data_IF_851486947517
#
_entry.id   IF_851486947517
#
_cell.length_a   1.000
_cell.length_b   1.000
_cell.length_c   1.000
_cell.angle_alpha   90.00
_cell.angle_beta   90.00
_cell.angle_gamma   90.00
#
_symmetry.space_group_name_H-M   'P 1'
#
loop_
_entity.id
_entity.type
_entity.pdbx_description
1 polymer ?
#
# COMPACT_ATOMS: atom_id res chain seq x y z
N UNK A 1 0.13 58.79 -12.38
CA UNK A 1 -0.35 57.59 -12.62
C UNK A 1 0.22 56.51 -12.01
N UNK A 2 0.45 56.82 -10.62
CA UNK A 2 1.68 56.03 -10.14
C UNK A 2 0.80 55.41 -8.48
N UNK A 3 -0.20 55.67 -8.94
CA UNK A 3 -0.65 54.96 -7.15
C UNK A 3 -1.64 53.84 -6.98
N UNK A 4 -1.67 52.78 -8.38
CA UNK A 4 -2.82 51.69 -8.41
C UNK A 4 -1.69 50.17 -8.27
N UNK A 5 -0.01 50.62 -8.52
CA UNK A 5 0.69 49.15 -8.34
C UNK A 5 0.77 48.94 -6.65
N UNK A 6 0.98 49.66 -5.85
CA UNK A 6 1.45 49.95 -4.59
C UNK A 6 0.08 48.55 -3.93
N UNK A 7 -1.35 49.01 -4.01
CA UNK A 7 -2.41 48.40 -3.24
C UNK A 7 -2.45 46.69 -3.79
N UNK A 8 -2.02 46.53 -4.48
CA UNK A 8 -1.98 44.64 -4.99
C UNK A 8 -1.18 44.50 -4.10
N UNK A 9 0.15 44.62 -3.96
CA UNK A 9 1.28 43.96 -3.14
C UNK A 9 1.16 43.34 -1.67
N UNK A 10 0.23 44.32 -1.02
CA UNK A 10 -0.04 44.85 0.33
C UNK A 10 -1.27 43.70 0.63
N UNK A 11 -2.29 43.40 0.27
CA UNK A 11 -3.06 42.93 -0.06
C UNK A 11 -2.96 41.28 -0.24
N UNK A 12 -1.87 40.56 -1.15
CA UNK A 12 -1.19 39.58 -1.37
C UNK A 12 -0.28 39.01 0.15
N UNK A 13 0.20 39.75 0.93
CA UNK A 13 0.89 39.54 1.84
C UNK A 13 0.30 39.41 2.84
N UNK A 14 -1.09 40.30 2.96
CA UNK A 14 -2.01 39.76 4.15
C UNK A 14 -2.70 38.51 3.97
N UNK A 15 -3.06 37.93 2.81
CA UNK A 15 -3.74 37.03 2.03
C UNK A 15 -2.82 35.54 2.87
N UNK A 16 -1.61 36.11 2.31
CA UNK A 16 -0.68 35.05 2.77
C UNK A 16 -0.16 34.51 4.38
N UNK A 17 -0.21 35.93 4.74
CA UNK A 17 -0.31 35.80 6.07
C UNK A 17 -2.08 34.91 7.02
N UNK A 18 -2.25 35.07 6.35
CA UNK A 18 -3.93 35.00 7.23
C UNK A 18 -4.05 33.57 6.49
N UNK A 19 -3.67 32.91 5.40
CA UNK A 19 -3.32 31.73 4.99
C UNK A 19 -2.21 30.46 5.98
N UNK A 20 -1.26 31.03 6.03
CA UNK A 20 -0.37 30.78 6.94
C UNK A 20 -0.89 30.29 8.37
N UNK A 21 -1.66 31.56 9.00
CA UNK A 21 -2.18 31.78 10.72
C UNK A 21 -3.49 30.01 10.64
N UNK A 22 -3.94 30.45 9.51
CA UNK A 22 -5.26 29.64 9.33
C UNK A 22 -4.56 27.68 9.52
N UNK A 23 -3.70 28.18 8.27
CA UNK A 23 -3.34 26.26 8.66
C UNK A 23 -1.72 25.75 9.05
N UNK A 24 -1.50 26.59 9.68
CA UNK A 24 -0.45 26.40 11.10
C UNK A 24 -0.62 25.11 12.20
N UNK A 25 -1.91 25.72 12.45
CA UNK A 25 -2.59 24.76 13.78
C UNK A 25 -2.51 23.07 13.05
N UNK A 26 -3.01 22.95 12.18
CA UNK A 26 -2.74 21.79 11.43
C UNK A 26 -1.92 21.01 10.93
N UNK A 27 -0.63 21.86 10.37
CA UNK A 27 0.58 21.63 10.20
C UNK A 27 1.64 21.42 11.04
N UNK A 28 1.27 22.11 12.10
CA UNK A 28 2.39 22.05 13.58
C UNK A 28 1.70 20.22 14.01
N UNK A 29 0.46 20.39 14.23
CA UNK A 29 0.03 19.42 15.27
C UNK A 29 0.44 17.98 14.23
N UNK A 30 0.13 17.76 12.89
CA UNK A 30 0.35 16.83 11.99
C UNK A 30 2.35 16.46 12.17
N UNK A 31 3.14 17.77 12.51
CA UNK A 31 4.36 17.62 11.95
C UNK A 31 4.57 16.76 13.72
N UNK A 32 3.76 17.50 14.73
CA UNK A 32 4.41 16.84 16.01
C UNK A 32 3.76 15.59 16.39
N UNK A 33 2.62 15.18 15.69
CA UNK A 33 2.60 13.82 15.50
C UNK A 33 3.24 12.67 14.99
N UNK A 34 3.61 13.19 13.76
CA UNK A 34 4.56 12.20 12.31
C UNK A 34 5.80 12.88 12.33
N UNK A 35 6.49 13.66 13.00
CA UNK A 35 7.94 13.84 12.67
C UNK A 35 8.10 13.50 13.89
N UNK A 36 7.99 14.18 14.43
CA UNK A 36 8.28 13.38 16.15
C UNK A 36 9.22 11.81 16.41
N UNK A 37 7.91 10.95 16.46
CA UNK A 37 8.29 9.36 16.53
C UNK A 37 9.17 9.02 15.22
N UNK A 38 9.24 9.60 14.15
CA UNK A 38 10.20 9.62 13.08
C UNK A 38 11.51 9.72 13.27
N UNK A 39 11.48 10.39 13.93
CA UNK A 39 12.74 11.57 14.51
C UNK A 39 13.09 10.54 15.51
N UNK A 40 12.10 10.09 16.75
CA UNK A 40 12.70 9.53 17.92
C UNK A 40 13.15 7.92 17.38
N UNK A 41 12.55 7.43 15.74
CA UNK A 41 12.78 6.03 15.68
C UNK A 41 14.34 5.97 14.90
N UNK A 42 14.30 7.63 14.24
CA UNK A 42 15.98 7.14 13.70
C UNK A 42 16.73 7.54 14.90
N UNK A 43 16.53 8.59 15.65
CA UNK A 43 17.25 8.30 16.93
C UNK A 43 17.85 7.03 17.70
N UNK A 44 16.68 6.24 17.64
CA UNK A 44 17.38 4.81 18.63
C UNK A 44 17.60 3.74 17.43
N UNK A 45 17.79 4.05 16.18
CA UNK A 45 18.11 3.15 15.30
C UNK A 45 19.57 3.21 15.78
N UNK A 46 20.40 4.62 16.04
CA UNK A 46 21.54 4.79 15.84
C UNK A 46 22.24 4.59 17.65
N UNK A 47 21.41 3.79 18.11
CA UNK A 47 21.73 3.72 19.66
C UNK A 47 21.73 1.53 19.81
N UNK A 48 22.46 0.89 20.29
CA UNK A 48 22.60 -0.37 20.77
C UNK A 48 21.78 -0.27 22.46
N UNK A 49 20.67 -0.55 21.49
CA UNK A 49 19.02 -0.14 22.87
C UNK A 49 18.53 -1.39 22.72
N UNK A 50 18.42 -2.34 24.34
CA UNK A 50 17.97 -3.28 24.63
C UNK A 50 16.88 -3.37 25.64
N UNK A 51 15.74 -3.68 25.51
CA UNK A 51 14.83 -3.59 26.96
C UNK A 51 14.92 -4.68 28.09
N UNK A 52 15.57 -5.61 27.49
CA UNK A 52 16.04 -6.83 29.01
C UNK A 52 17.87 -5.99 29.31
N UNK A 53 18.34 -5.24 28.54
CA UNK A 53 19.64 -4.65 29.27
C UNK A 53 19.46 -3.23 29.18
N UNK A 54 18.70 -2.33 29.81
CA UNK A 54 18.54 -0.96 29.65
C UNK A 54 19.63 -0.21 29.82
N UNK A 55 20.48 -0.96 30.84
CA UNK A 55 22.03 -0.46 31.13
C UNK A 55 22.85 -0.48 30.44
N UNK A 56 22.96 -0.95 29.68
CA UNK A 56 23.76 -1.46 28.55
C UNK A 56 23.90 -0.15 26.81
N UNK A 57 22.84 1.13 27.10
CA UNK A 57 22.56 1.47 26.47
C UNK A 57 23.84 2.32 25.67
N UNK A 58 24.09 2.10 24.01
CA UNK A 58 25.55 2.69 23.93
C UNK A 58 24.91 3.54 22.45
N UNK A 59 25.66 4.89 22.24
CA UNK A 59 25.92 5.05 21.08
C UNK A 59 26.37 4.66 19.59
N UNK A 60 25.89 3.68 18.85
CA UNK A 60 26.69 2.58 17.99
C UNK A 60 26.38 3.55 16.65
N UNK A 61 25.83 4.82 16.32
CA UNK A 61 26.10 5.35 14.88
C UNK A 61 25.38 4.26 14.19
N UNK A 62 25.95 4.10 12.84
CA UNK A 62 25.53 3.09 11.58
C UNK A 62 25.10 1.61 11.93
N UNK A 63 26.07 1.01 12.76
CA UNK A 63 26.32 -0.24 12.98
C UNK A 63 24.72 -1.42 13.21
N UNK A 64 23.57 -0.80 13.37
CA UNK A 64 22.04 -1.47 13.25
C UNK A 64 22.55 -1.74 12.15
N UNK A 65 22.17 -0.66 10.93
CA UNK A 65 22.03 -0.72 9.70
C UNK A 65 23.41 -1.63 9.06
N UNK A 66 24.44 -1.48 9.60
CA UNK A 66 25.14 -2.36 8.79
C UNK A 66 24.83 -4.34 8.78
N UNK A 67 24.44 -4.02 10.43
CA UNK A 67 23.97 -5.88 10.86
C UNK A 67 23.28 -6.02 10.57
N UNK A 68 21.84 -5.43 10.01
CA UNK A 68 20.53 -5.48 9.39
C UNK A 68 20.73 -5.66 7.37
N UNK A 69 21.68 -5.32 7.21
CA UNK A 69 21.98 -5.01 5.88
C UNK A 69 23.21 -6.44 5.30
N UNK A 70 23.96 -6.97 6.51
CA UNK A 70 24.69 -7.84 6.15
C UNK A 70 24.35 -9.15 6.44
N UNK A 71 22.68 -9.74 7.07
CA UNK A 71 21.86 -10.46 7.49
C UNK A 71 21.43 -10.42 6.56
N UNK A 72 21.38 -12.38 5.83
CA UNK A 72 20.74 -13.16 4.76
C UNK A 72 19.19 -12.80 4.76
N UNK A 73 18.72 -13.10 6.58
CA UNK A 73 17.63 -13.01 6.55
C UNK A 73 16.59 -11.81 6.43
N UNK A 74 17.12 -10.52 6.26
CA UNK A 74 16.36 -9.22 5.74
C UNK A 74 16.52 -9.51 4.46
N UNK A 75 17.29 -9.71 3.40
CA UNK A 75 17.32 -9.79 2.13
C UNK A 75 16.28 -10.98 1.47
N UNK A 76 16.20 -12.18 2.17
CA UNK A 76 15.10 -12.89 2.39
C UNK A 76 13.33 -12.34 2.19
N UNK A 77 13.75 -11.41 3.76
CA UNK A 77 12.22 -10.88 3.92
C UNK A 77 12.28 -9.56 2.86
N UNK A 78 12.90 -9.05 2.45
CA UNK A 78 12.70 -8.01 1.65
C UNK A 78 12.26 -8.96 0.27
N UNK A 79 13.06 -10.08 -0.02
CA UNK A 79 12.10 -10.58 -1.49
C UNK A 79 10.94 -10.98 -1.44
N UNK A 80 10.74 -12.00 -0.14
CA UNK A 80 9.19 -12.57 0.02
C UNK A 80 8.00 -11.17 -0.13
N UNK A 81 8.77 -10.13 0.61
CA UNK A 81 7.96 -8.60 0.67
C UNK A 81 7.61 -8.21 -0.53
N UNK A 82 8.39 -8.33 -0.82
CA UNK A 82 8.50 -8.15 -3.08
C UNK A 82 7.56 -8.37 -3.85
N UNK A 83 7.66 -9.98 -3.59
CA UNK A 83 7.17 -11.17 -4.29
C UNK A 83 5.42 -11.07 -3.71
N UNK A 84 5.15 -10.89 -2.87
CA UNK A 84 3.64 -10.84 -2.41
C UNK A 84 3.33 -9.67 -2.77
N UNK A 85 3.52 -8.33 -2.45
CA UNK A 85 3.40 -6.97 -3.32
C UNK A 85 3.40 -7.04 -4.86
N UNK A 86 4.17 -7.96 -5.60
CA UNK A 86 4.12 -7.50 -6.53
C UNK A 86 3.13 -8.40 -7.26
N UNK A 87 3.09 -9.26 -6.86
CA UNK A 87 1.70 -10.56 -7.23
C UNK A 87 0.78 -10.07 -7.24
N UNK A 88 0.12 -9.71 -5.77
CA UNK A 88 -1.14 -9.61 -4.99
C UNK A 88 -1.26 -8.77 -5.63
N UNK A 89 -0.44 -7.31 -5.70
CA UNK A 89 -0.95 -5.77 -6.66
C UNK A 89 -1.57 -6.01 -7.67
N UNK A 90 -0.51 -6.99 -9.13
CA UNK A 90 -0.97 -7.49 -10.35
C UNK A 90 -2.48 -8.66 -10.16
N UNK A 91 -2.69 -8.93 -9.53
CA UNK A 91 -3.76 -9.87 -9.13
C UNK A 91 -5.20 -8.94 -8.98
N UNK A 92 -4.77 -8.37 -8.16
CA UNK A 92 -5.99 -7.05 -7.83
C UNK A 92 -6.43 -5.91 -8.72
N UNK A 93 -5.30 -5.23 -9.43
CA UNK A 93 -5.33 -4.51 -10.59
C UNK A 93 -6.21 -5.33 -11.47
N UNK A 94 -6.20 -6.56 -12.11
CA UNK A 94 -6.68 -7.28 -12.75
C UNK A 94 -8.40 -7.81 -12.48
N UNK A 95 -8.80 -7.91 -11.10
CA UNK A 95 -9.71 -8.31 -10.39
C UNK A 95 -10.15 -7.02 -9.91
N UNK A 96 -9.60 -6.33 -9.67
CA UNK A 96 -10.68 -4.75 -9.49
C UNK A 96 -10.58 -3.73 -10.61
N UNK A 97 -9.83 -3.89 -11.74
CA UNK A 97 -10.58 -3.56 -13.05
C UNK A 97 -11.99 -4.12 -13.57
N UNK A 98 -11.93 -6.07 -13.60
CA UNK A 98 -13.07 -6.65 -13.92
C UNK A 98 -14.60 -5.82 -12.88
N UNK A 99 -14.21 -6.03 -11.49
CA UNK A 99 -15.20 -5.33 -10.62
C UNK A 99 -15.68 -3.95 -11.11
N UNK A 100 -14.92 -3.62 -11.11
CA UNK A 100 -15.17 -2.08 -11.09
C UNK A 100 -16.46 -1.57 -12.74
N UNK A 101 -15.69 -2.36 -13.92
CA UNK A 101 -16.20 -2.39 -14.76
C UNK A 101 -17.46 -3.14 -14.91
N UNK A 102 -17.62 -4.32 -13.96
CA UNK A 102 -19.18 -4.69 -13.74
C UNK A 102 -20.15 -3.69 -13.12
N UNK A 103 -19.57 -2.89 -11.29
CA UNK A 103 -19.93 -2.33 -11.02
C UNK A 103 -20.21 -1.05 -11.94
N UNK A 104 -19.45 -0.24 -12.45
CA UNK A 104 -19.80 0.91 -13.73
C UNK A 104 -21.32 0.77 -14.42
N UNK A 105 -21.02 -0.58 -15.29
CA UNK A 105 -22.28 -1.06 -15.69
C UNK A 105 -23.87 -1.61 -15.28
N UNK A 106 -23.73 -1.58 -13.75
CA UNK A 106 -24.99 -2.42 -12.78
C UNK A 106 -25.86 -1.23 -12.97
N UNK A 107 -27.05 -1.00 -13.62
CA UNK A 107 -28.26 -0.11 -13.62
C UNK A 107 -28.46 -0.61 -12.52
N UNK A 108 -29.08 -1.54 -12.14
CA UNK A 108 -30.39 -2.24 -11.23
C UNK A 108 -29.68 -2.07 -10.08
N UNK A 109 -29.83 -2.28 -8.55
CA UNK A 109 -29.53 -2.73 -7.77
C UNK A 109 -27.91 -2.35 -7.57
N UNK A 110 -27.26 -0.92 -8.13
CA UNK A 110 -26.30 -0.48 -7.19
C UNK A 110 -25.75 -1.00 -6.12
N UNK A 111 -26.29 -0.78 -5.36
CA UNK A 111 -25.94 -0.40 -3.82
C UNK A 111 -25.55 -1.94 -3.44
N UNK A 112 -26.50 -2.80 -3.86
CA UNK A 112 -26.22 -4.08 -2.91
C UNK A 112 -25.56 -4.49 -3.74
N UNK A 113 -25.20 -4.34 -5.06
CA UNK A 113 -23.73 -5.10 -5.79
C UNK A 113 -22.66 -4.29 -5.26
N UNK A 114 -22.66 -3.30 -4.93
CA UNK A 114 -21.11 -2.33 -4.54
C UNK A 114 -21.35 -2.90 -2.83
N UNK A 115 -22.10 -2.56 -2.02
CA UNK A 115 -22.12 -2.93 -0.60
C UNK A 115 -21.33 -4.70 -0.83
N UNK A 116 -21.90 -5.53 -1.55
CA UNK A 116 -21.85 -7.31 -1.63
C UNK A 116 -20.29 -7.39 -2.03
N UNK A 117 -19.28 -6.57 -2.76
CA UNK A 117 -18.43 -6.20 -3.16
C UNK A 117 -16.97 -5.91 -1.67
N UNK A 118 -17.74 -4.74 -1.31
CA UNK A 118 -17.44 -4.49 -0.42
C UNK A 118 -16.72 -5.30 1.17
N UNK A 119 -17.58 -6.38 1.10
CA UNK A 119 -17.65 -7.16 2.39
C UNK A 119 -16.43 -7.22 2.88
N UNK A 120 -15.58 -8.26 2.01
CA UNK A 120 -14.47 -8.19 2.48
C UNK A 120 -13.52 -7.50 3.07
N UNK A 121 -13.47 -6.29 2.12
CA UNK A 121 -12.80 -5.27 2.89
C UNK A 121 -13.09 -4.63 3.95
N UNK A 122 -14.21 -4.64 4.36
CA UNK A 122 -15.11 -4.01 5.66
C UNK A 122 -14.48 -4.99 6.71
N UNK A 123 -14.28 -6.40 6.86
CA UNK A 123 -13.78 -7.65 7.37
C UNK A 123 -12.42 -7.01 8.33
N UNK A 124 -12.62 -6.69 9.41
CA UNK A 124 -11.15 -6.43 10.17
C UNK A 124 -9.96 -7.63 9.89
N UNK A 125 -9.19 -7.17 9.89
CA UNK A 125 -7.88 -8.11 9.02
C UNK A 125 -7.61 -9.49 9.72
N UNK A 126 -7.06 -8.87 10.81
CA UNK A 126 -7.05 -10.47 11.98
C UNK A 126 -8.05 -11.45 11.70
N UNK A 127 -9.46 -11.11 12.13
CA UNK A 127 -10.49 -12.08 12.15
C UNK A 127 -10.45 -12.74 10.73
N UNK A 128 -10.36 -12.11 9.42
CA UNK A 128 -10.30 -12.50 8.13
C UNK A 128 -9.21 -13.23 8.16
N UNK A 129 -7.44 -12.81 8.35
CA UNK A 129 -7.01 -14.10 8.34
C UNK A 129 -6.71 -15.19 9.05
N UNK A 130 -7.65 -14.96 10.33
CA UNK A 130 -7.87 -16.04 11.19
C UNK A 130 -8.81 -17.25 10.43
N UNK A 131 -10.66 -16.26 10.07
CA UNK A 131 -11.04 -17.36 9.15
C UNK A 131 -10.48 -17.82 7.73
N UNK A 132 -9.31 -17.90 7.18
CA UNK A 132 -7.98 -18.23 5.97
C UNK A 132 -7.39 -19.03 7.17
N UNK A 133 -7.02 -18.61 8.27
CA UNK A 133 -6.03 -20.24 8.76
C UNK A 133 -7.10 -20.95 8.71
N UNK A 134 -7.96 -21.34 9.66
CA UNK A 134 -8.81 -22.12 9.81
C UNK A 134 -9.38 -23.18 8.74
N UNK A 135 -9.57 -22.46 7.57
CA UNK A 135 -9.85 -23.14 6.30
C UNK A 135 -8.99 -23.78 5.43
N UNK A 136 -7.60 -23.32 5.99
CA UNK A 136 -6.20 -24.68 5.58
C UNK A 136 -5.89 -24.78 7.01
N UNK A 137 -6.60 -25.27 7.81
CA UNK A 137 -6.43 -26.15 9.20
C UNK A 137 -6.23 -27.74 8.63
N UNK A 138 -5.25 -28.29 8.25
CA UNK A 138 -5.21 -29.84 8.05
C UNK A 138 -6.39 -31.00 8.98
N UNK A 139 -7.38 -31.37 8.43
CA UNK A 139 -8.25 -32.52 9.09
C UNK A 139 -9.24 -31.52 9.18
N UNK A 140 -9.68 -30.46 9.59
CA UNK A 140 -10.97 -29.93 9.73
C UNK A 140 -11.77 -28.33 9.02
N UNK A 141 -10.33 -27.69 8.33
CA UNK A 141 -10.66 -27.22 7.20
C UNK A 141 -11.14 -27.55 5.89
N UNK A 142 -12.44 -26.52 5.56
CA UNK A 142 -13.35 -27.01 4.44
C UNK A 142 -12.44 -26.87 3.09
N UNK A 143 -11.30 -25.60 2.83
CA UNK A 143 -9.76 -25.93 2.02
C UNK A 143 -9.19 -26.63 2.13
N UNK A 144 -8.68 -27.34 3.08
CA UNK A 144 -7.98 -28.67 3.46
C UNK A 144 -8.49 -29.59 2.79
N UNK A 145 -9.68 -29.74 3.09
CA UNK A 145 -10.32 -31.28 2.19
C UNK A 145 -10.67 -30.98 1.11
N UNK A 146 -10.08 -30.13 0.16
CA UNK A 146 -10.07 -30.24 -0.92
C UNK A 146 -8.70 -30.65 -1.52
N UNK A 147 -7.66 -30.89 -0.62
CA UNK A 147 -6.31 -31.21 -1.35
C UNK A 147 -6.02 -32.89 -0.97
N UNK A 148 -5.39 -33.94 -1.51
CA UNK A 148 -4.72 -34.93 -0.70
C UNK A 148 -4.77 -34.82 0.58
N UNK A 149 -5.29 -36.24 1.37
CA UNK A 149 -4.68 -36.97 2.36
C UNK A 149 -3.59 -36.43 3.10
N UNK A 150 -3.59 -35.81 4.18
CA UNK A 150 -2.29 -35.42 5.13
C UNK A 150 -1.59 -34.11 4.58
N UNK A 151 -1.98 -33.58 3.03
CA UNK A 151 -1.94 -32.09 2.72
C UNK A 151 -1.77 -31.12 4.18
N UNK A 152 -0.87 -30.20 4.35
CA UNK A 152 -0.48 -29.23 5.60
C UNK A 152 0.09 -28.00 4.93
N UNK A 153 -0.47 -27.36 3.87
CA UNK A 153 -0.31 -25.85 3.04
C UNK A 153 0.63 -25.04 3.45
N UNK A 154 0.05 -25.03 4.78
CA UNK A 154 0.82 -23.39 5.77
C UNK A 154 2.21 -23.76 6.42
N UNK A 155 2.40 -25.10 6.07
CA UNK A 155 4.07 -25.60 6.65
C UNK A 155 4.94 -25.51 5.45
N UNK A 156 4.90 -25.21 4.54
CA UNK A 156 5.92 -25.36 2.97
C UNK A 156 5.35 -23.80 2.38
N UNK A 157 6.83 -23.64 2.34
CA UNK A 157 7.16 -22.26 1.88
C UNK A 157 5.93 -21.51 0.76
N UNK A 158 5.94 -22.01 -0.48
CA UNK A 158 5.75 -22.03 -2.00
C UNK A 158 3.69 -21.98 -1.15
N UNK A 159 3.40 -23.01 -0.77
CA UNK A 159 1.79 -23.05 -0.71
C UNK A 159 1.40 -21.95 0.48
N UNK A 160 2.25 -21.84 1.39
CA UNK A 160 2.21 -20.81 2.56
C UNK A 160 2.29 -19.44 2.05
N UNK A 161 2.76 -19.06 0.86
CA UNK A 161 2.99 -17.66 0.10
C UNK A 161 1.35 -17.46 -0.59
N UNK A 162 1.08 -18.54 -1.40
CA UNK A 162 0.31 -18.80 -2.03
C UNK A 162 -0.89 -18.58 -1.73
N UNK A 163 -1.06 -18.88 -0.19
CA UNK A 163 -2.17 -18.61 0.43
C UNK A 163 -2.49 -16.99 1.49
N UNK A 164 -1.15 -16.86 1.75
CA UNK A 164 -1.45 -15.19 1.99
C UNK A 164 -1.80 -14.63 1.25
N UNK A 165 -1.41 -14.56 -0.53
CA UNK A 165 -1.42 -13.89 -1.31
C UNK A 165 -3.22 -14.06 -1.60
N UNK A 166 -3.47 -15.45 -1.50
CA UNK A 166 -5.10 -15.64 -1.96
C UNK A 166 -5.82 -14.71 -0.80
N UNK A 167 -5.46 -14.58 0.35
CA UNK A 167 -6.33 -13.99 1.30
C UNK A 167 -6.05 -12.43 1.20
N UNK A 168 -4.53 -11.95 0.76
CA UNK A 168 -4.82 -10.48 0.51
C UNK A 168 -5.39 -10.00 -0.92
N UNK A 169 -5.72 -10.60 -1.65
CA UNK A 169 -5.96 -10.06 -2.78
C UNK A 169 -7.93 -10.68 -2.84
N UNK A 170 -8.21 -11.78 -1.82
CA UNK A 170 -9.92 -11.85 -1.90
C UNK A 170 -10.09 -10.20 -0.55
N UNK A 171 -9.37 -10.04 0.24
CA UNK A 171 -9.84 -9.17 1.43
C UNK A 171 -9.63 -7.79 0.72
N UNK A 172 -8.52 -7.24 -0.68
CA UNK A 172 -7.95 -5.84 -0.82
C UNK A 172 -8.64 -5.34 -2.06
N UNK A 173 -8.98 -6.63 -2.93
CA UNK A 173 -9.19 -6.40 -4.52
C UNK A 173 -10.81 -5.56 -4.37
N UNK A 174 -11.39 -5.36 -3.31
CA UNK A 174 -12.77 -4.49 -3.47
C UNK A 174 -12.09 -2.55 -3.43
N UNK A 175 -10.99 -2.37 -2.51
CA UNK A 175 -10.68 -1.35 -2.62
C UNK A 175 -9.91 -0.91 -3.68
N UNK A 176 -8.97 -1.73 -4.49
CA UNK A 176 -8.97 -1.71 -6.01
C UNK A 176 -9.83 -1.09 -6.79
N UNK A 177 -11.05 -2.00 -6.57
CA UNK A 177 -12.10 -2.11 -7.57
C UNK A 177 -12.97 -0.70 -7.13
N UNK A 178 -12.86 -0.21 -5.97
CA UNK A 178 -13.21 1.28 -5.76
C UNK A 178 -12.97 2.62 -6.27
N UNK A 179 -11.35 2.49 -6.20
CA UNK A 179 -10.41 3.41 -6.98
C UNK A 179 -10.40 3.75 -8.26
N UNK A 180 -10.67 2.71 -9.56
CA UNK A 180 -10.72 2.32 -10.29
C UNK A 180 -12.07 2.54 -10.91
N UNK A 181 -12.83 2.66 -10.19
CA UNK A 181 -14.25 2.68 -10.35
C UNK A 181 -14.55 4.66 -10.69
N UNK A 182 -13.79 4.83 -9.29
CA UNK A 182 -14.17 6.25 -9.40
C UNK A 182 -13.40 7.20 -10.00
N UNK A 183 -11.99 6.60 -11.08
CA UNK A 183 -11.66 6.59 -12.36
C UNK A 183 -12.70 6.72 -13.85
N UNK A 184 -13.25 5.35 -13.52
CA UNK A 184 -14.14 5.26 -14.75
C UNK A 184 -15.47 6.41 -14.65
N UNK A 185 -15.67 6.62 -13.14
CA UNK A 185 -16.80 7.76 -13.62
C UNK A 185 -16.63 9.41 -14.35
N UNK A 186 -15.55 9.42 -14.40
CA UNK A 186 -14.82 10.47 -15.11
C UNK A 186 -14.94 10.49 -16.36
N UNK A 187 -15.06 9.00 -17.38
CA UNK A 187 -14.83 8.73 -18.65
C UNK A 187 -16.24 9.47 -19.05
N UNK A 188 -15.80 10.07 -20.35
CA UNK A 188 -17.47 10.56 -21.08
C UNK A 188 -18.28 10.03 -21.78
N UNK A 189 -19.13 9.71 -21.44
CA UNK A 189 -20.03 8.58 -22.06
C UNK A 189 -19.87 8.73 -23.52
N UNK A 190 -19.85 10.15 -24.54
CA UNK A 190 -20.08 10.46 -25.62
C UNK A 190 -18.94 10.16 -26.26
N UNK A 191 -17.89 9.86 -25.64
CA UNK A 191 -16.18 8.96 -26.46
C UNK A 191 -16.32 7.74 -26.51
N UNK A 192 -17.23 7.19 -25.97
CA UNK A 192 -17.56 5.64 -25.23
C UNK A 192 -18.03 5.46 -26.88
N UNK A 193 -19.44 6.40 -26.74
CA UNK A 193 -20.06 6.16 -27.97
C UNK A 193 -19.56 6.56 -29.46
N UNK A 194 -19.45 7.30 -29.33
CA UNK A 194 -18.63 7.41 -30.70
C UNK A 194 -17.20 6.63 -30.77
N UNK A 195 -16.43 6.14 -30.06
CA UNK A 195 -15.72 4.56 -30.38
C UNK A 195 -16.28 3.37 -30.85
N UNK A 196 -17.81 3.67 -30.30
CA UNK A 196 -18.60 2.37 -30.65
C UNK A 196 -18.93 2.53 -32.07
N UNK A 197 -19.53 3.85 -32.68
CA UNK A 197 -19.92 3.90 -34.06
C UNK A 197 -18.46 3.79 -34.69
N UNK A 198 -17.22 4.04 -34.63
CA UNK A 198 -16.12 3.88 -35.25
C UNK A 198 -16.20 2.15 -35.33
N UNK A 199 -17.04 1.39 -34.96
CA UNK A 199 -16.88 -0.43 -34.97
C UNK A 199 -15.96 -0.63 -33.94
N UNK A 200 -15.42 0.45 -33.08
CA UNK A 200 -14.70 -0.59 -31.73
C UNK A 200 -15.16 -1.41 -31.03
N UNK A 201 -15.49 -2.85 -30.98
CA UNK A 201 -15.71 -3.89 -29.78
C UNK A 201 -15.38 -3.23 -28.56
N UNK A 202 -15.94 -4.20 -27.59
CA UNK A 202 -15.97 -3.43 -25.96
C UNK A 202 -14.07 -3.60 -25.62
N UNK A 203 -13.43 -4.92 -26.24
CA UNK A 203 -11.91 -4.99 -25.62
C UNK A 203 -11.33 -3.80 -26.08
N UNK A 204 -11.61 -3.78 -27.06
CA UNK A 204 -10.95 -1.97 -28.04
C UNK A 204 -11.14 -0.97 -27.46
N UNK A 205 -12.39 -0.88 -27.16
CA UNK A 205 -12.65 0.54 -26.01
C UNK A 205 -12.32 0.59 -24.56
N UNK A 206 -12.15 -0.45 -23.57
CA UNK A 206 -11.30 -0.47 -22.96
C UNK A 206 -9.49 0.00 -23.36
N UNK A 207 -8.91 -0.82 -24.08
CA UNK A 207 -7.47 -0.60 -24.10
C UNK A 207 -7.16 0.98 -24.95
N UNK A 208 -8.07 1.16 -25.08
CA UNK A 208 -7.16 2.36 -26.34
C UNK A 208 -8.39 3.69 -25.93
N UNK A 209 -9.43 3.45 -25.42
CA UNK A 209 -10.19 4.25 -24.83
C UNK A 209 -10.03 4.55 -23.57
N UNK A 210 -11.06 3.88 -22.60
CA UNK A 210 -11.09 3.53 -21.13
C UNK A 210 -9.42 3.60 -20.30
N UNK A 211 -8.94 2.98 -20.51
CA UNK A 211 -7.29 2.73 -19.22
C UNK A 211 -6.46 3.81 -19.91
N UNK A 212 -6.21 4.73 -21.21
CA UNK A 212 -5.71 5.47 -21.38
C UNK A 212 -6.49 7.21 -20.71
N UNK A 213 -7.67 6.86 -20.57
CA UNK A 213 -8.23 7.79 -20.46
C UNK A 213 -8.18 7.83 -18.48
N UNK A 214 -8.19 6.97 -17.65
CA UNK A 214 -8.05 6.74 -16.42
C UNK A 214 -6.65 6.42 -16.21
N UNK A 215 -5.81 6.53 -16.80
CA UNK A 215 -4.47 6.33 -16.37
C UNK A 215 -3.77 7.22 -15.34
N UNK A 216 -4.71 8.45 -14.87
CA UNK A 216 -3.82 9.10 -13.58
C UNK A 216 -4.97 8.37 -12.39
N UNK A 217 -6.18 7.97 -12.51
CA UNK A 217 -6.69 7.22 -11.11
C UNK A 217 -5.69 5.69 -10.79
N UNK A 218 -5.37 4.95 -12.28
CA UNK A 218 -4.95 4.07 -12.49
C UNK A 218 -3.33 3.88 -11.10
N UNK A 219 -2.69 4.89 -11.38
CA UNK A 219 -1.89 5.42 -11.10
C UNK A 219 -1.81 5.23 -9.68
N UNK A 220 -2.81 6.41 -9.21
CA UNK A 220 -3.40 6.70 -7.53
C UNK A 220 -3.35 5.01 -7.16
N UNK A 221 -4.50 4.74 -7.95
CA UNK A 221 -4.35 2.99 -7.01
C UNK A 221 -3.67 2.37 -7.08
N UNK A 222 -2.69 2.06 -8.03
CA UNK A 222 -1.40 1.67 -7.95
C UNK A 222 -0.64 1.30 -6.98
N UNK A 223 -0.42 2.74 -6.65
CA UNK A 223 0.46 3.36 -5.84
C UNK A 223 -0.28 3.05 -4.20
N UNK A 224 -1.06 3.59 -3.85
CA UNK A 224 -1.72 3.14 -2.67
C UNK A 224 -1.74 1.79 -2.10
N UNK A 225 -2.04 0.97 -3.53
CA UNK A 225 -2.27 -0.50 -3.14
C UNK A 225 -0.79 -1.39 -3.06
N UNK A 226 0.09 -0.71 -3.76
CA UNK A 226 1.72 -1.27 -3.74
C UNK A 226 2.31 -0.67 -2.36
N UNK A 227 2.00 0.58 -1.44
CA UNK A 227 2.28 1.00 -0.29
C UNK A 227 2.02 0.31 0.70
N UNK A 228 0.50 -0.16 0.45
CA UNK A 228 -0.33 -0.97 1.80
C UNK A 228 0.32 -2.44 1.54
N UNK A 229 0.76 -2.72 0.67
CA UNK A 229 0.58 -3.99 0.17
C UNK A 229 2.48 -4.83 0.72
N UNK A 230 3.13 -3.51 0.64
CA UNK A 230 4.87 -3.48 0.99
C UNK A 230 4.64 -3.61 2.67
N UNK A 231 3.97 -2.83 3.41
CA UNK A 231 3.61 -2.96 4.44
C UNK A 231 2.82 -4.58 5.33
N UNK A 232 2.49 -5.78 4.61
CA UNK A 232 2.09 -6.60 4.90
C UNK A 232 2.35 -6.95 6.53
N UNK A 233 1.62 -7.38 6.98
CA UNK A 233 2.25 -8.21 8.58
C UNK A 233 0.56 -8.84 8.73
N UNK A 234 -0.45 -8.60 9.40
CA UNK A 234 -1.51 -9.47 9.61
C UNK A 234 -1.59 -10.58 9.46
N UNK A 235 -2.03 -10.94 7.76
CA UNK A 235 -2.00 -11.81 7.39
C UNK A 235 -0.87 -12.96 7.42
N UNK A 236 0.85 -12.36 7.13
CA UNK A 236 1.52 -13.00 7.52
C UNK A 236 1.36 -13.43 8.90
N UNK A 237 1.71 -13.27 10.04
CA UNK A 237 1.49 -12.54 11.36
C UNK A 237 0.26 -13.80 12.14
N UNK A 238 -1.16 -14.29 10.63
CA UNK A 238 -1.40 -14.57 12.02
C UNK A 238 -1.83 -16.13 10.90
N UNK A 239 -1.32 -16.39 9.37
CA UNK A 239 -1.25 -18.20 8.56
C UNK A 239 -0.07 -18.72 8.98
N UNK A 240 1.06 -17.89 9.38
CA UNK A 240 2.36 -18.70 9.20
C UNK A 240 3.85 -18.14 10.16
N UNK A 241 3.36 -16.81 10.70
CA UNK A 241 3.77 -16.44 12.08
C UNK A 241 5.77 -15.87 11.20
N UNK A 242 5.60 -16.19 10.13
CA UNK A 242 6.91 -16.28 9.11
C UNK A 242 7.76 -17.12 8.98
N UNK A 243 7.12 -18.27 9.55
CA UNK A 243 7.88 -19.64 9.56
C UNK A 243 8.16 -19.62 8.34
N UNK A 244 9.23 -20.97 7.74
CA UNK A 244 9.36 -21.38 6.54
C UNK A 244 9.78 -20.38 5.40
N UNK A 245 10.03 -19.38 5.78
CA UNK A 245 11.11 -18.34 5.21
C UNK A 245 9.52 -17.42 4.58
N UNK A 246 8.51 -17.53 5.26
CA UNK A 246 7.36 -16.56 4.96
C UNK A 246 7.16 -15.67 5.29
N UNK A 247 8.42 -15.13 6.43
CA UNK A 247 8.43 -13.66 6.88
C UNK A 247 8.76 -12.10 5.67
N UNK A 248 8.12 -11.28 6.09
CA UNK A 248 8.10 -10.02 5.70
C UNK A 248 9.19 -9.14 6.30
N UNK A 249 9.35 -8.29 5.58
CA UNK A 249 10.26 -7.31 6.65
C UNK A 249 9.10 -6.54 7.41
N UNK A 250 7.98 -6.30 7.73
CA UNK A 250 7.20 -5.86 8.92
C UNK A 250 7.72 -7.04 9.50
N UNK A 251 7.49 -8.39 9.54
CA UNK A 251 7.54 -9.29 10.94
C UNK A 251 8.94 -9.40 11.24
N UNK A 252 9.83 -9.50 10.16
CA UNK A 252 11.26 -8.83 11.11
C UNK A 252 11.50 -8.09 11.93
N UNK A 253 10.34 -6.94 11.69
CA UNK A 253 10.89 -5.70 12.35
C UNK A 253 10.42 -5.47 13.98
N UNK A 254 9.21 -6.30 13.94
CA UNK A 254 7.93 -6.86 14.89
C UNK A 254 9.11 -7.40 16.07
N UNK A 255 9.46 -8.56 15.14
CA UNK A 255 10.07 -9.95 15.91
C UNK A 255 11.24 -9.31 16.69
N UNK A 256 11.90 -8.50 16.26
CA UNK A 256 13.26 -7.57 17.05
C UNK A 256 12.62 -6.55 18.11
N UNK A 257 11.27 -5.82 17.60
CA UNK A 257 10.93 -4.96 19.00
C UNK A 257 10.77 -5.53 20.05
N UNK A 258 9.62 -6.57 19.63
CA UNK A 258 8.34 -7.07 20.72
C UNK A 258 8.44 -8.43 21.47
N UNK A 259 9.80 -9.28 20.48
CA UNK A 259 10.02 -10.37 20.93
C UNK A 259 11.26 -10.67 21.57
N UNK A 260 12.13 -10.14 20.73
CA UNK A 260 14.08 -9.81 21.13
C UNK A 260 13.76 -8.85 22.10
N UNK A 261 13.40 -7.88 21.61
CA UNK A 261 13.41 -6.26 22.80
C UNK A 261 14.52 -5.52 22.16
N UNK A 262 14.84 -5.57 21.14
CA UNK A 262 15.98 -4.88 20.50
C UNK A 262 15.23 -3.77 20.15
N UNK A 263 15.25 -2.63 20.73
CA UNK A 263 14.58 -1.59 20.20
C UNK A 263 15.93 -0.75 19.26
N UNK A 264 17.28 -0.92 19.16
CA UNK A 264 17.82 -0.08 18.86
C UNK A 264 17.54 -0.63 17.34
N UNK A 265 18.04 -2.16 16.97
CA UNK A 265 18.10 -2.64 16.21
C UNK A 265 16.47 -2.65 15.14
N UNK A 266 15.74 -3.07 15.66
CA UNK A 266 14.14 -3.31 15.23
C UNK A 266 13.90 -1.80 14.91
N UNK A 267 14.52 -0.40 15.55
CA UNK A 267 14.31 0.99 15.10
C UNK A 267 14.89 0.87 13.51
N UNK A 268 16.01 0.20 13.53
CA UNK A 268 17.32 0.73 12.39
C UNK A 268 16.02 -0.08 10.99
N UNK A 269 15.48 -1.37 11.51
CA UNK A 269 14.58 -2.01 10.63
C UNK A 269 13.71 -1.12 10.15
N UNK A 270 12.74 -0.70 10.64
CA UNK A 270 11.62 0.36 10.45
C UNK A 270 12.30 1.55 9.73
N UNK A 271 13.12 1.92 9.83
CA UNK A 271 13.56 3.36 9.29
C UNK A 271 14.17 2.86 8.17
N UNK A 272 15.04 1.11 7.83
CA UNK A 272 14.96 0.72 6.23
C UNK A 272 13.87 0.44 5.46
N UNK A 273 12.44 -0.02 6.34
CA UNK A 273 11.35 -0.02 5.48
C UNK A 273 10.50 1.01 5.32
N UNK A 274 10.65 2.15 6.23
CA UNK A 274 10.12 3.55 5.42
C UNK A 274 10.97 4.03 4.36
N UNK A 275 12.21 3.77 4.24
CA UNK A 275 13.26 4.65 2.88
C UNK A 275 12.53 3.69 1.78
N UNK A 276 12.47 1.95 1.96
CA UNK A 276 11.75 1.01 0.86
C UNK A 276 10.57 1.63 0.22
N UNK A 277 9.63 2.41 1.29
CA UNK A 277 8.58 2.72 1.37
C UNK A 277 8.43 4.33 0.31
N UNK A 278 9.50 5.07 1.01
CA UNK A 278 9.55 6.50 -0.28
C UNK A 278 10.14 5.99 -1.20
N UNK A 279 11.02 5.38 -1.20
CA UNK A 279 11.70 5.13 -2.70
C UNK A 279 10.80 4.60 -3.61
N UNK A 280 9.94 3.92 -3.15
CA UNK A 280 8.54 3.16 -3.98
C UNK A 280 7.71 4.58 -4.37
N UNK A 281 7.52 5.20 -4.03
CA UNK A 281 6.83 6.11 -4.31
C UNK A 281 7.28 7.32 -4.65
N UNK A 282 8.60 7.54 -4.31
CA UNK A 282 9.11 8.71 -5.38
C UNK A 282 9.71 8.05 -6.75
N UNK A 283 9.65 6.55 -6.95
CA UNK A 283 9.33 5.91 -8.53
C UNK A 283 8.41 6.11 -8.88
N UNK A 284 7.34 5.92 -8.60
CA UNK A 284 5.66 6.25 -8.82
C UNK A 284 5.82 7.35 -9.04
N UNK A 285 5.82 8.65 -8.61
CA UNK A 285 5.97 9.81 -8.92
C UNK A 285 6.87 10.20 -9.96
N UNK A 286 7.91 9.87 -9.98
CA UNK A 286 8.91 9.94 -11.25
C UNK A 286 8.55 9.72 -12.77
N UNK A 287 7.62 7.91 -12.54
CA UNK A 287 7.32 7.37 -13.70
C UNK A 287 6.32 8.17 -13.77
N UNK A 288 5.27 8.73 -13.38
CA UNK A 288 4.01 8.99 -13.84
C UNK A 288 3.62 10.36 -13.24
N UNK A 289 4.33 11.15 -12.94
CA UNK A 289 4.52 12.52 -12.62
C UNK A 289 4.65 13.55 -13.67
N UNK A 290 5.43 13.06 -14.53
CA UNK A 290 5.55 13.34 -15.97
C UNK A 290 4.61 13.63 -16.56
N UNK A 291 3.49 12.82 -16.59
CA UNK A 291 2.51 12.39 -17.19
C UNK A 291 0.70 13.39 -16.67
N UNK A 292 1.15 14.58 -16.26
CA UNK A 292 -0.25 15.08 -15.80
C UNK A 292 -0.34 16.02 -16.74
N UNK A 293 -1.72 16.45 -16.71
CA UNK A 293 -2.01 17.00 -18.51
C UNK A 293 -1.85 18.66 -17.34
N UNK A 294 -0.92 19.60 -18.20
CA UNK A 294 -0.77 20.39 -17.62
C UNK A 294 1.25 21.13 -17.53
N UNK A 295 2.12 19.94 -16.94
CA UNK A 295 3.50 20.29 -17.87
C UNK A 295 4.15 20.66 -18.86
N UNK A 296 3.30 20.73 -19.88
CA UNK A 296 3.73 20.57 -21.26
C UNK A 296 3.68 22.39 -21.45
N UNK A 297 2.10 23.01 -20.30
CA UNK A 297 2.20 24.30 -21.33
C UNK A 297 3.21 25.69 -20.33
N UNK A 298 3.98 24.73 -19.28
CA UNK A 298 4.83 26.05 -18.71
C UNK A 298 6.65 26.23 -19.12
N UNK A 299 6.56 25.44 -20.46
CA UNK A 299 7.99 25.20 -21.02
C UNK A 299 7.62 26.03 -22.54
N UNK A 300 6.38 26.55 -22.55
CA UNK A 300 6.75 27.11 -24.03
C UNK A 300 6.84 28.91 -23.95
#
# INVERSE_FOLDING_TARGET
MDSVATADTDDTRSERRLAFLLIAPAVILMLAVTAYPIGYAVWLSLQRYNLATPDDTEFVGIDNYVTVLTDGYWWTALLVTLAITVVSVAIEFVLGMALALIMHRTIFGKGVVRTAVLVPYGIVTVAASYSWYYAWTPGTGYLANLLPEGSAPLTEQLPSLAIVVLAEVWKTTPFMALLLLAGLALVPQDLLNAAQMDGAGAWKRLLKVILPLIKPAILVALLFRTLDAFRIFDNIYVLTQGANNTGSVSILGYDNLFKAFNIGLGSAISVLIFLCVALIAFIYIKLFGASAPGSDEERR
#
